data_IF_905844971155
#
_entry.id   IF_905844971155
#
_cell.length_a   1.000
_cell.length_b   1.000
_cell.length_c   1.000
_cell.angle_alpha   90.00
_cell.angle_beta   90.00
_cell.angle_gamma   90.00
#
_symmetry.space_group_name_H-M   'P 1'
#
loop_
_entity.id
_entity.type
_entity.pdbx_description
1 polymer ?
#
# COMPACT_ATOMS: atom_id res chain seq x y z
N UNK A 1 73.67 -43.52 -2.25
CA UNK A 1 72.42 -42.70 -2.37
C UNK A 1 71.96 -41.45 -1.63
N UNK A 2 71.85 -41.29 -2.84
CA UNK A 2 71.81 -39.41 -2.92
C UNK A 2 70.27 -38.55 -2.40
N UNK A 3 71.15 -37.40 -1.67
CA UNK A 3 70.16 -36.10 -1.86
C UNK A 3 70.63 -35.05 -2.04
N UNK A 4 70.65 -34.26 -2.64
CA UNK A 4 71.56 -32.94 -3.29
C UNK A 4 71.05 -31.37 -2.47
N UNK A 5 71.91 -30.63 -2.27
CA UNK A 5 72.12 -29.12 -1.81
C UNK A 5 71.25 -28.72 -2.56
N UNK A 6 70.50 -27.81 -1.36
CA UNK A 6 71.32 -26.35 -0.85
C UNK A 6 70.90 -25.18 -2.11
N UNK A 7 70.53 -23.89 -1.59
CA UNK A 7 70.54 -22.58 -1.55
C UNK A 7 69.36 -22.12 -2.60
N UNK A 8 68.33 -21.18 -2.12
CA UNK A 8 68.25 -19.78 -3.04
C UNK A 8 67.67 -19.25 -2.97
N UNK A 9 67.62 -17.73 -2.52
CA UNK A 9 66.20 -16.47 -1.96
C UNK A 9 66.00 -16.04 -3.25
N UNK A 10 64.78 -15.53 -3.24
CA UNK A 10 64.50 -13.65 -4.05
C UNK A 10 63.12 -14.06 -4.46
N UNK A 11 62.25 -13.09 -4.23
CA UNK A 11 61.32 -12.87 -5.18
C UNK A 11 61.45 -11.27 -5.93
N UNK A 12 61.26 -10.48 -6.89
CA UNK A 12 59.53 -10.76 -7.44
C UNK A 12 58.97 -9.73 -8.79
N UNK A 13 57.94 -9.74 -8.64
CA UNK A 13 56.99 -8.69 -9.98
C UNK A 13 56.66 -9.12 -11.15
N UNK A 14 55.34 -9.85 -11.64
CA UNK A 14 54.47 -8.84 -12.43
C UNK A 14 54.93 -9.15 -13.73
N UNK A 15 54.43 -9.61 -14.72
CA UNK A 15 53.04 -8.89 -15.95
C UNK A 15 52.97 -10.01 -16.60
N UNK A 16 51.36 -10.45 -17.19
CA UNK A 16 50.16 -10.42 -17.92
C UNK A 16 50.42 -11.85 -19.14
N UNK A 17 49.71 -12.27 -19.32
CA UNK A 17 49.14 -12.74 -20.65
C UNK A 17 48.42 -14.28 -21.28
N UNK A 18 47.15 -14.60 -21.14
CA UNK A 18 46.23 -15.33 -21.50
C UNK A 18 46.42 -16.94 -21.41
N UNK A 19 45.71 -17.52 -20.55
CA UNK A 19 44.30 -17.99 -21.55
C UNK A 19 44.79 -19.23 -22.34
N UNK A 20 43.17 -20.19 -22.01
CA UNK A 20 43.45 -21.46 -22.66
C UNK A 20 43.90 -23.09 -22.21
N UNK A 21 42.89 -23.53 -21.06
CA UNK A 21 42.40 -25.04 -21.54
C UNK A 21 41.15 -24.79 -20.82
N UNK A 22 40.16 -25.25 -21.71
CA UNK A 22 39.20 -26.62 -22.59
C UNK A 22 38.10 -26.35 -23.64
N UNK A 23 38.53 -27.01 -24.66
CA UNK A 23 37.84 -28.30 -25.41
C UNK A 23 37.20 -27.82 -26.40
N UNK A 24 37.18 -27.46 -27.64
CA UNK A 24 36.62 -27.87 -28.84
C UNK A 24 35.78 -28.89 -28.36
N UNK A 25 34.10 -28.61 -28.75
CA UNK A 25 32.90 -29.10 -29.29
C UNK A 25 31.70 -28.94 -29.42
N UNK A 26 31.44 -27.91 -30.03
CA UNK A 26 30.08 -27.57 -31.06
C UNK A 26 30.12 -26.21 -31.72
N UNK A 27 30.42 -26.70 -32.73
CA UNK A 27 30.08 -25.88 -34.14
C UNK A 27 29.50 -26.38 -35.11
N UNK A 28 27.96 -26.06 -35.78
CA UNK A 28 27.49 -26.43 -36.64
C UNK A 28 25.94 -26.48 -35.77
N UNK A 29 25.05 -25.63 -34.79
CA UNK A 29 23.89 -25.28 -35.15
C UNK A 29 23.57 -23.72 -34.32
N UNK A 30 23.66 -23.03 -35.28
CA UNK A 30 23.64 -21.41 -35.00
C UNK A 30 22.91 -20.77 -33.40
N UNK A 31 23.26 -21.48 -32.86
CA UNK A 31 22.63 -20.81 -31.47
C UNK A 31 23.31 -20.39 -30.63
N UNK A 32 22.97 -18.34 -30.82
CA UNK A 32 23.67 -17.93 -30.07
C UNK A 32 23.43 -18.60 -28.49
N UNK A 33 24.64 -18.20 -27.72
CA UNK A 33 24.70 -18.86 -26.17
C UNK A 33 23.86 -17.40 -25.56
N UNK A 34 22.35 -17.51 -25.09
CA UNK A 34 22.07 -16.65 -24.26
C UNK A 34 22.78 -17.05 -22.82
N UNK A 35 22.90 -15.45 -22.44
CA UNK A 35 24.03 -15.33 -21.52
C UNK A 35 22.90 -16.03 -20.25
N UNK A 36 23.38 -16.83 -19.65
CA UNK A 36 23.12 -17.62 -18.28
C UNK A 36 22.71 -16.10 -17.31
N UNK A 37 21.34 -15.96 -17.52
CA UNK A 37 20.92 -15.00 -16.21
C UNK A 37 21.43 -15.70 -14.48
N UNK A 38 22.44 -15.30 -14.15
CA UNK A 38 22.84 -15.75 -12.58
C UNK A 38 21.31 -15.80 -11.83
N UNK A 39 21.39 -17.06 -10.74
CA UNK A 39 19.84 -17.03 -10.39
C UNK A 39 19.73 -15.49 -9.19
N UNK A 40 18.74 -15.04 -9.75
CA UNK A 40 18.11 -14.36 -8.71
C UNK A 40 18.05 -14.66 -6.93
N UNK A 41 19.05 -14.34 -6.57
CA UNK A 41 18.98 -14.73 -4.93
C UNK A 41 17.52 -13.62 -4.43
N UNK A 42 16.33 -14.71 -4.36
CA UNK A 42 15.20 -14.95 -3.82
C UNK A 42 14.72 -14.19 -2.25
N UNK A 43 14.20 -12.82 -1.90
CA UNK A 43 14.24 -12.48 -0.54
C UNK A 43 13.94 -13.89 -0.16
N UNK A 44 14.84 -13.79 0.74
CA UNK A 44 14.78 -14.94 2.33
C UNK A 44 13.61 -15.27 2.99
N UNK A 45 13.35 -16.44 3.03
CA UNK A 45 11.77 -16.73 3.89
C UNK A 45 12.28 -16.18 5.36
N UNK A 46 12.20 -14.99 6.20
CA UNK A 46 12.81 -14.32 6.82
C UNK A 46 12.82 -13.00 6.93
N UNK A 47 12.86 -12.22 5.73
CA UNK A 47 12.69 -10.63 5.61
C UNK A 47 11.83 -9.90 6.35
N UNK A 48 12.08 -8.86 7.45
CA UNK A 48 10.98 -8.38 7.76
C UNK A 48 10.83 -7.49 7.05
N UNK A 49 9.54 -7.08 7.68
CA UNK A 49 8.67 -5.58 6.99
C UNK A 49 9.48 -4.45 6.59
N UNK A 50 10.66 -4.21 7.93
CA UNK A 50 11.50 -3.64 7.66
C UNK A 50 12.23 -3.22 6.23
N UNK A 51 12.94 -4.37 6.52
CA UNK A 51 14.06 -4.76 5.40
C UNK A 51 13.54 -5.12 4.08
N UNK A 52 12.63 -5.12 4.27
CA UNK A 52 11.04 -4.95 2.34
C UNK A 52 11.15 -3.38 2.57
N UNK A 53 11.29 -3.26 2.93
CA UNK A 53 10.90 -1.03 3.23
C UNK A 53 11.81 -0.80 2.81
N UNK A 54 13.42 -1.13 3.09
CA UNK A 54 14.55 -0.73 2.54
C UNK A 54 14.77 -1.23 1.13
N UNK A 55 14.22 -3.02 0.89
CA UNK A 55 14.26 -3.07 -0.49
C UNK A 55 14.14 -2.74 -1.45
N UNK A 56 12.47 -1.87 -0.97
CA UNK A 56 11.66 -0.98 -2.05
C UNK A 56 12.16 -0.22 -2.28
N UNK A 57 12.90 0.51 -1.66
CA UNK A 57 13.72 2.09 -1.83
C UNK A 57 15.03 1.76 -3.04
N UNK A 58 15.84 0.52 -2.59
CA UNK A 58 16.80 0.16 -3.59
C UNK A 58 16.00 -0.02 -4.90
N UNK A 59 15.57 -0.74 -4.85
CA UNK A 59 14.83 -1.26 -6.05
C UNK A 59 14.30 -0.01 -6.93
N UNK A 60 13.16 0.83 -6.32
CA UNK A 60 13.03 1.67 -7.06
C UNK A 60 13.71 2.76 -7.34
N UNK A 61 14.66 3.10 -6.41
CA UNK A 61 15.28 4.76 -6.64
C UNK A 61 17.02 3.82 -6.99
N UNK A 62 17.54 3.13 -6.69
CA UNK A 62 18.67 2.65 -7.49
C UNK A 62 18.74 1.67 -8.49
N UNK A 63 17.80 0.74 -8.43
CA UNK A 63 17.34 -0.70 -9.39
C UNK A 63 18.52 -1.44 -8.96
N UNK A 64 18.75 -1.95 -8.02
CA UNK A 64 19.86 -2.84 -7.11
C UNK A 64 19.13 -3.00 -6.25
N UNK A 65 19.41 -4.26 -5.42
CA UNK A 65 19.13 -4.82 -4.11
C UNK A 65 20.39 -3.84 -3.08
N UNK A 66 20.34 -4.40 -1.98
CA UNK A 66 20.94 -3.50 -1.04
C UNK A 66 21.82 -4.38 -0.61
N UNK A 67 23.60 -3.96 -1.09
CA UNK A 67 24.31 -5.07 0.14
C UNK A 67 24.16 -4.71 0.78
N UNK A 68 25.19 -5.77 1.92
CA UNK A 68 24.76 -6.18 3.62
C UNK A 68 24.85 -4.89 4.37
N UNK A 69 25.74 -4.34 4.10
CA UNK A 69 26.73 -2.76 4.98
C UNK A 69 25.13 -2.13 4.89
N UNK A 70 24.68 -1.62 3.59
CA UNK A 70 23.75 -1.16 2.99
C UNK A 70 22.31 -1.18 4.19
N UNK A 71 21.96 -2.53 3.85
CA UNK A 71 20.11 -3.03 4.85
C UNK A 71 20.71 -2.67 6.02
N UNK A 72 21.95 -3.31 6.80
CA UNK A 72 22.57 -3.17 8.04
C UNK A 72 22.10 -1.33 8.46
N UNK A 73 22.73 -0.85 7.69
CA UNK A 73 22.89 0.90 8.32
C UNK A 73 21.26 1.44 8.06
N UNK A 74 20.43 1.37 6.84
CA UNK A 74 19.33 1.55 6.98
C UNK A 74 18.01 0.68 8.12
N UNK A 75 18.08 -0.30 8.24
CA UNK A 75 17.34 -0.88 8.96
C UNK A 75 17.68 -0.47 10.47
N UNK A 76 18.83 -0.19 11.06
CA UNK A 76 19.27 0.44 12.01
C UNK A 76 18.17 1.88 12.73
N UNK A 77 18.28 2.88 10.73
CA UNK A 77 18.08 4.12 11.34
C UNK A 77 16.43 3.94 11.37
N UNK A 78 15.64 2.83 10.99
CA UNK A 78 14.57 2.62 10.66
C UNK A 78 14.36 2.95 12.36
N UNK A 79 14.30 1.35 12.58
CA UNK A 79 14.16 0.40 14.02
C UNK A 79 14.92 1.69 15.06
N UNK A 80 15.58 3.03 15.18
CA UNK A 80 15.57 3.61 16.01
C UNK A 80 14.70 4.98 15.99
N UNK A 81 14.06 5.04 14.92
CA UNK A 81 13.08 5.85 14.97
C UNK A 81 13.21 7.02 14.44
N UNK A 82 13.97 7.18 12.98
CA UNK A 82 14.24 8.17 11.93
C UNK A 82 13.80 7.78 11.22
N UNK A 83 13.08 9.03 10.91
CA UNK A 83 11.41 8.82 9.75
C UNK A 83 12.02 8.82 8.17
N UNK A 84 10.72 7.99 7.88
CA UNK A 84 10.84 7.39 6.35
C UNK A 84 11.34 8.29 5.26
N UNK A 85 11.24 9.30 5.27
CA UNK A 85 11.14 10.82 4.76
C UNK A 85 12.69 11.15 4.59
N UNK A 86 13.48 11.10 5.60
CA UNK A 86 14.59 11.28 5.80
C UNK A 86 15.22 10.44 5.34
N UNK A 87 14.90 9.31 5.11
CA UNK A 87 15.76 7.84 4.40
C UNK A 87 15.58 8.39 3.36
N UNK A 88 14.04 8.67 2.05
CA UNK A 88 14.31 8.55 1.29
C UNK A 88 14.46 9.82 0.69
N UNK A 89 15.06 10.96 1.20
CA UNK A 89 15.70 12.53 1.02
C UNK A 89 17.02 11.83 0.52
N UNK A 90 17.76 10.92 1.89
CA UNK A 90 19.12 10.69 1.75
C UNK A 90 19.69 9.84 0.69
N UNK A 91 18.54 8.97 -0.21
CA UNK A 91 18.42 8.11 -1.65
C UNK A 91 18.32 9.20 -2.35
N UNK A 92 17.49 10.29 -2.89
CA UNK A 92 17.40 10.89 -3.45
C UNK A 92 18.59 12.55 -3.61
N UNK A 93 19.48 12.59 -3.04
CA UNK A 93 20.57 13.38 -2.69
C UNK A 93 21.55 12.27 -3.43
N UNK A 94 21.62 11.06 -3.60
CA UNK A 94 22.48 10.07 -3.99
C UNK A 94 22.93 10.19 -5.49
N UNK A 95 24.35 10.18 -5.82
CA UNK A 95 24.60 10.65 -7.28
C UNK A 95 24.22 9.36 -7.87
N UNK A 96 23.77 8.11 -7.74
CA UNK A 96 23.23 7.28 -7.90
C UNK A 96 21.75 7.53 -8.25
N UNK A 97 20.90 8.25 -7.65
CA UNK A 97 19.40 8.87 -8.05
C UNK A 97 20.11 9.74 -9.09
N UNK A 98 21.18 10.52 -9.01
CA UNK A 98 20.84 11.08 -10.33
C UNK A 98 21.49 11.16 -11.57
N UNK A 99 22.25 10.14 -11.60
CA UNK A 99 22.47 8.88 -13.09
C UNK A 99 21.19 8.29 -13.11
N UNK A 100 20.30 8.27 -12.81
CA UNK A 100 19.32 7.21 -12.95
C UNK A 100 18.01 8.35 -12.98
N UNK A 101 17.67 9.51 -12.59
CA UNK A 101 16.65 10.02 -12.81
C UNK A 101 16.68 11.57 -13.89
N UNK A 102 18.24 11.70 -14.23
CA UNK A 102 19.06 12.54 -14.63
C UNK A 102 18.30 14.21 -14.56
N UNK A 103 18.17 14.21 -13.30
CA UNK A 103 18.02 15.42 -12.64
C UNK A 103 18.37 15.50 -11.08
N UNK A 104 18.53 16.38 -10.39
CA UNK A 104 19.05 16.52 -9.24
C UNK A 104 17.68 16.54 -8.67
N UNK A 105 17.48 16.39 -7.36
CA UNK A 105 16.26 16.61 -6.34
C UNK A 105 15.84 18.12 -6.11
N UNK A 106 16.60 18.70 -6.48
CA UNK A 106 16.32 20.41 -6.03
C UNK A 106 15.53 21.22 -7.15
N UNK A 107 15.12 20.47 -8.65
CA UNK A 107 14.68 21.15 -9.66
C UNK A 107 12.99 20.95 -9.51
N UNK A 108 12.29 22.28 -9.61
CA UNK A 108 10.65 21.71 -9.45
C UNK A 108 10.05 21.74 -10.81
N UNK A 109 9.02 21.02 -10.75
CA UNK A 109 7.75 21.41 -11.98
C UNK A 109 8.45 20.35 -13.59
N UNK A 110 9.55 19.97 -13.66
CA UNK A 110 9.79 19.31 -14.90
C UNK A 110 9.30 18.26 -15.26
N UNK A 111 7.96 17.88 -16.32
CA UNK A 111 7.20 17.06 -16.91
C UNK A 111 8.08 15.66 -17.04
N UNK A 112 9.88 15.89 -16.99
CA UNK A 112 10.48 15.21 -17.68
C UNK A 112 11.18 14.46 -16.69
N UNK A 113 10.55 14.73 -15.30
CA UNK A 113 11.19 14.04 -14.22
C UNK A 113 10.30 13.00 -13.77
N UNK A 114 8.68 13.38 -13.93
CA UNK A 114 8.27 12.21 -13.77
C UNK A 114 7.58 11.23 -14.72
N UNK A 115 8.00 11.86 -15.79
CA UNK A 115 8.15 10.45 -17.02
C UNK A 115 8.86 9.06 -16.80
N UNK A 116 10.50 10.20 -15.74
CA UNK A 116 11.06 8.78 -15.42
C UNK A 116 11.32 8.32 -14.60
N UNK A 117 9.73 8.85 -13.37
CA UNK A 117 10.07 7.96 -12.24
C UNK A 117 8.57 6.80 -12.89
N UNK A 118 7.67 6.69 -13.40
CA UNK A 118 7.42 6.30 -14.14
C UNK A 118 7.60 5.30 -15.04
N UNK A 119 8.68 5.49 -15.73
CA UNK A 119 9.48 3.98 -16.49
C UNK A 119 10.60 3.39 -15.39
N UNK A 120 11.04 4.30 -14.53
CA UNK A 120 12.25 3.66 -13.51
C UNK A 120 11.86 2.97 -12.36
N UNK A 121 10.25 3.26 -12.22
CA UNK A 121 9.74 2.53 -10.95
C UNK A 121 8.79 1.67 -11.51
N UNK A 122 7.88 2.10 -12.44
CA UNK A 122 6.88 1.21 -12.94
C UNK A 122 6.54 0.37 -14.11
N UNK A 123 7.79 0.81 -14.89
CA UNK A 123 8.13 0.43 -16.26
C UNK A 123 7.12 0.27 -17.24
N UNK A 124 6.69 2.01 -17.33
CA UNK A 124 5.84 2.27 -18.28
C UNK A 124 5.89 3.61 -18.23
N UNK A 125 5.07 4.50 -19.60
CA UNK A 125 4.95 5.44 -18.93
C UNK A 125 3.64 6.10 -18.44
N UNK A 126 3.78 7.82 -17.86
CA UNK A 126 2.60 8.04 -17.42
C UNK A 126 1.36 8.01 -18.07
N UNK A 127 -0.31 7.31 -17.76
CA UNK A 127 -1.41 8.06 -18.56
C UNK A 127 -1.32 9.68 -18.15
N UNK A 128 -2.48 10.47 -18.95
CA UNK A 128 -2.76 11.75 -18.67
C UNK A 128 -2.92 12.57 -17.58
N UNK A 129 -4.13 11.19 -16.49
CA UNK A 129 -4.21 11.57 -15.55
C UNK A 129 -3.70 11.64 -13.81
N UNK A 130 -2.91 10.41 -14.27
CA UNK A 130 -1.46 10.14 -13.45
C UNK A 130 -0.58 10.96 -13.99
N UNK A 131 -0.43 12.02 -14.65
CA UNK A 131 0.81 12.68 -15.58
C UNK A 131 0.32 14.36 -14.65
N UNK A 132 -1.12 14.44 -14.88
CA UNK A 132 -1.37 16.08 -14.46
C UNK A 132 -1.66 16.07 -12.75
N UNK A 133 -2.41 14.97 -12.15
CA UNK A 133 -1.93 14.57 -10.41
C UNK A 133 -0.53 14.63 -9.84
N UNK A 134 0.56 13.97 -10.13
CA UNK A 134 1.80 14.48 -9.73
C UNK A 134 2.32 15.80 -10.45
N UNK A 135 1.93 15.96 -11.38
CA UNK A 135 2.67 17.90 -11.67
C UNK A 135 2.19 18.64 -10.57
N UNK A 136 0.53 18.60 -10.39
CA UNK A 136 0.30 19.70 -9.30
C UNK A 136 0.74 19.36 -8.09
N UNK A 137 1.21 18.06 -7.37
CA UNK A 137 1.87 17.86 -6.27
C UNK A 137 3.27 18.14 -6.07
N UNK A 138 4.35 18.09 -7.41
CA UNK A 138 5.41 18.58 -7.98
C UNK A 138 4.95 20.44 -7.88
N UNK A 139 4.11 21.10 -8.52
CA UNK A 139 3.72 22.31 -8.24
C UNK A 139 3.55 23.26 -7.21
N UNK A 140 2.91 22.51 -6.29
CA UNK A 140 2.67 22.44 -5.00
C UNK A 140 3.41 22.71 -4.10
N UNK A 141 4.82 22.30 -4.07
CA UNK A 141 5.69 21.87 -3.64
C UNK A 141 6.39 20.78 -2.53
N UNK A 142 5.31 19.45 -3.01
CA UNK A 142 5.97 18.28 -2.80
C UNK A 142 7.59 18.31 -3.04
N UNK A 143 8.01 17.37 -2.65
CA UNK A 143 9.58 17.08 -2.15
C UNK A 143 9.64 15.71 -3.82
N UNK A 144 10.50 15.88 -4.69
CA UNK A 144 10.70 14.94 -5.43
C UNK A 144 10.73 13.46 -4.55
N UNK A 145 11.90 13.16 -3.60
CA UNK A 145 12.07 12.32 -3.11
C UNK A 145 10.96 11.78 -2.53
N UNK A 146 10.29 12.16 -1.72
CA UNK A 146 8.60 11.85 -1.53
C UNK A 146 7.83 11.46 -2.51
N UNK A 147 8.00 12.16 -3.93
CA UNK A 147 6.72 11.76 -4.74
C UNK A 147 7.82 9.96 -5.19
N UNK A 148 8.75 9.58 -4.93
CA UNK A 148 9.71 8.40 -5.44
C UNK A 148 9.28 7.28 -4.26
N UNK A 149 9.55 7.91 -3.41
CA UNK A 149 9.09 7.20 -2.22
C UNK A 149 7.37 6.42 -2.52
N UNK A 150 6.75 7.15 -2.49
CA UNK A 150 5.22 7.16 -2.91
C UNK A 150 4.94 5.81 -3.78
N UNK A 151 5.89 5.65 -4.77
CA UNK A 151 6.29 5.20 -5.98
C UNK A 151 6.90 4.17 -5.96
N UNK A 152 7.55 3.44 -4.97
CA UNK A 152 7.95 2.45 -3.99
C UNK A 152 7.26 1.76 -3.31
N UNK A 153 6.18 2.60 -2.63
CA UNK A 153 4.97 2.10 -1.63
C UNK A 153 3.71 1.65 -2.67
N UNK A 154 3.58 1.95 -4.02
CA UNK A 154 2.64 1.79 -4.54
C UNK A 154 2.16 0.56 -5.16
N UNK A 155 0.87 0.02 -4.73
CA UNK A 155 0.36 -1.39 -4.95
C UNK A 155 1.22 -1.95 -6.09
N UNK A 156 1.11 -1.28 -7.63
CA UNK A 156 2.01 -1.33 -8.82
C UNK A 156 3.14 -2.09 -8.96
N UNK A 157 3.85 -1.23 -8.00
CA UNK A 157 5.44 -1.22 -7.83
C UNK A 157 5.71 -2.73 -7.00
N UNK A 158 4.85 -3.01 -6.09
CA UNK A 158 4.96 -3.84 -5.19
C UNK A 158 4.35 -5.21 -5.68
N UNK A 159 3.41 -5.23 -6.69
CA UNK A 159 3.31 -6.56 -7.34
C UNK A 159 4.21 -6.62 -8.55
N UNK A 160 4.74 -5.71 -8.98
CA UNK A 160 6.10 -5.90 -10.51
C UNK A 160 6.94 -6.26 -9.49
N UNK A 161 7.71 -5.37 -8.07
CA UNK A 161 8.68 -6.26 -7.55
C UNK A 161 9.44 -7.43 -6.99
N UNK A 162 8.16 -7.98 -6.93
CA UNK A 162 7.84 -9.25 -5.58
C UNK A 162 8.14 -8.96 -3.93
N UNK A 163 8.89 -7.62 -3.66
CA UNK A 163 8.94 -7.30 -2.69
C UNK A 163 7.95 -6.90 -1.88
N UNK A 164 6.26 -7.50 -2.01
CA UNK A 164 5.56 -7.28 -0.91
C UNK A 164 5.76 -8.16 0.44
N UNK A 165 5.03 -7.68 1.21
CA UNK A 165 5.14 -8.70 2.65
C UNK A 165 4.96 -9.77 2.60
N UNK A 166 5.36 -10.98 3.00
CA UNK A 166 5.42 -12.20 2.76
C UNK A 166 3.99 -13.12 2.00
N UNK A 167 3.86 -13.89 1.32
CA UNK A 167 2.69 -14.30 0.85
C UNK A 167 1.30 -14.37 1.83
N UNK A 168 0.55 -13.81 1.75
CA UNK A 168 -0.92 -13.63 2.43
C UNK A 168 -1.33 -15.28 2.58
N UNK A 169 -2.00 -15.61 3.39
CA UNK A 169 -3.00 -16.84 2.74
C UNK A 169 -3.92 -16.41 2.19
N UNK A 170 -4.48 -17.07 1.61
CA UNK A 170 -5.99 -16.96 0.91
C UNK A 170 -6.83 -16.36 1.67
N UNK A 171 -7.57 -15.95 0.88
CA UNK A 171 -8.74 -14.87 0.99
C UNK A 171 -9.77 -15.52 1.45
N UNK A 172 -10.41 -15.40 3.06
CA UNK A 172 -11.09 -16.49 3.85
C UNK A 172 -12.11 -15.53 4.09
N UNK A 173 -13.52 -15.74 4.05
CA UNK A 173 -14.89 -15.12 4.19
C UNK A 173 -16.09 -15.91 4.51
N UNK A 174 -16.94 -15.84 5.95
CA UNK A 174 -17.66 -16.21 6.04
C UNK A 174 -18.68 -15.22 6.47
N UNK A 175 -20.28 -15.81 5.59
CA UNK A 175 -21.28 -14.80 5.33
C UNK A 175 -22.81 -15.45 6.66
N UNK A 176 -22.75 -15.27 8.01
CA UNK A 176 -23.69 -15.68 9.21
C UNK A 176 -24.66 -14.84 8.91
N UNK A 177 -25.68 -15.37 9.93
CA UNK A 177 -26.89 -15.11 10.22
C UNK A 177 -26.71 -14.49 11.33
N UNK A 178 -27.10 -13.09 12.03
CA UNK A 178 -26.97 -12.42 13.22
C UNK A 178 -28.47 -12.25 13.34
N UNK A 179 -28.36 -12.01 15.06
CA UNK A 179 -29.55 -11.86 16.19
C UNK A 179 -29.15 -10.91 16.30
N UNK A 180 -30.43 -10.10 17.16
CA UNK A 180 -30.60 -8.84 18.34
C UNK A 180 -29.61 -9.23 19.21
N UNK A 181 -29.36 -9.70 19.82
CA UNK A 181 -28.25 -9.84 20.85
C UNK A 181 -27.04 -9.89 20.23
N UNK A 182 -26.26 -10.61 19.45
CA UNK A 182 -25.54 -10.24 18.66
C UNK A 182 -25.19 -8.45 18.11
N UNK A 183 -25.91 -7.95 17.62
CA UNK A 183 -25.88 -6.81 17.30
C UNK A 183 -25.51 -5.49 18.16
N UNK A 184 -26.14 -6.05 20.20
CA UNK A 184 -26.13 -5.49 21.17
C UNK A 184 -26.78 -3.86 20.81
N UNK A 185 -25.54 -2.74 21.19
CA UNK A 185 -26.45 -1.37 21.32
C UNK A 185 -26.69 -0.91 20.10
N UNK A 186 -25.78 -1.41 18.72
CA UNK A 186 -25.86 -0.83 17.46
C UNK A 186 -27.42 -1.13 16.89
N UNK A 187 -27.89 -2.22 17.61
CA UNK A 187 -29.90 -2.17 16.92
C UNK A 187 -30.46 -2.16 18.65
N UNK A 188 -32.15 -1.94 17.95
CA UNK A 188 -32.85 -1.74 19.09
C UNK A 188 -34.00 -2.04 18.54
N UNK A 189 -35.18 -2.16 18.90
CA UNK A 189 -36.66 -1.42 18.23
C UNK A 189 -37.30 -0.54 18.14
N UNK A 190 -37.38 -0.29 16.75
CA UNK A 190 -37.52 0.76 15.93
C UNK A 190 -36.60 1.30 14.69
N UNK A 191 -35.42 0.74 14.69
CA UNK A 191 -34.26 0.48 13.58
C UNK A 191 -35.27 0.24 12.30
N UNK A 192 -35.00 0.69 11.39
CA UNK A 192 -35.54 0.32 10.33
C UNK A 192 -35.40 -0.69 9.02
N UNK A 193 -34.13 -1.65 9.71
CA UNK A 193 -34.05 -3.25 9.11
C UNK A 193 -33.72 -4.38 10.23
N UNK A 194 -34.38 -5.42 10.02
CA UNK A 194 -34.39 -6.57 11.04
C UNK A 194 -33.65 -7.21 11.35
N UNK A 195 -33.05 -7.43 12.25
CA UNK A 195 -31.94 -8.32 12.59
C UNK A 195 -31.63 -9.74 11.52
N UNK A 196 -33.01 -10.26 10.98
CA UNK A 196 -33.49 -11.38 10.08
C UNK A 196 -32.73 -10.70 8.64
N UNK A 197 -32.33 -9.41 8.14
CA UNK A 197 -32.40 -8.83 7.02
C UNK A 197 -30.31 -8.59 7.49
N UNK A 198 -30.01 -8.48 8.12
CA UNK A 198 -28.73 -8.29 8.18
C UNK A 198 -27.77 -9.82 8.52
N UNK A 199 -26.76 -9.47 8.03
CA UNK A 199 -25.49 -10.70 7.65
C UNK A 199 -24.39 -10.16 8.65
N UNK A 200 -23.89 -11.09 9.55
CA UNK A 200 -22.51 -10.78 9.77
C UNK A 200 -21.59 -11.40 9.01
N UNK A 201 -20.46 -10.06 8.25
CA UNK A 201 -19.35 -11.08 7.50
C UNK A 201 -18.02 -11.29 8.48
N UNK A 202 -17.49 -12.21 8.38
CA UNK A 202 -16.15 -12.50 9.04
C UNK A 202 -14.98 -12.32 7.40
N UNK A 203 -14.26 -11.32 7.58
CA UNK A 203 -13.76 -11.29 6.33
C UNK A 203 -11.99 -10.97 6.82
N UNK A 204 -11.41 -11.36 5.99
CA UNK A 204 -9.94 -11.39 6.09
C UNK A 204 -9.60 -10.20 5.62
N UNK A 205 -8.37 -9.39 6.10
CA UNK A 205 -8.03 -8.29 5.52
C UNK A 205 -6.70 -8.31 5.55
N UNK A 206 -5.76 -7.25 5.35
CA UNK A 206 -4.48 -6.61 5.49
C UNK A 206 -3.92 -5.81 6.52
N UNK A 207 -3.24 -5.79 6.95
CA UNK A 207 -3.37 -4.65 8.30
C UNK A 207 -2.19 -3.51 7.98
N UNK A 208 -2.32 -2.48 8.36
CA UNK A 208 -0.89 -1.76 8.63
C UNK A 208 0.57 -2.06 8.63
N UNK A 209 0.48 -3.22 9.28
CA UNK A 209 2.04 -3.83 8.69
C UNK A 209 2.15 -4.84 7.88
N UNK A 210 0.97 -5.23 6.72
CA UNK A 210 0.89 -6.00 5.72
C UNK A 210 0.73 -7.37 6.23
N UNK A 211 0.01 -7.53 7.30
CA UNK A 211 0.00 -8.85 7.51
C UNK A 211 -2.00 -9.22 7.78
N UNK A 212 -1.90 -10.60 7.14
CA UNK A 212 -3.34 -11.23 7.37
C UNK A 212 -4.48 -10.73 8.54
N UNK A 213 -5.02 -10.36 8.96
CA UNK A 213 -6.05 -10.16 9.45
C UNK A 213 -7.59 -10.57 9.60
N UNK A 214 -8.42 -11.29 10.35
CA UNK A 214 -9.67 -11.09 10.68
C UNK A 214 -10.51 -10.06 11.01
N UNK A 215 -11.66 -9.83 10.66
CA UNK A 215 -12.66 -8.94 10.86
C UNK A 215 -13.97 -9.08 10.80
N UNK A 216 -15.02 -7.97 11.35
CA UNK A 216 -16.18 -8.36 11.11
C UNK A 216 -16.77 -7.18 11.24
N UNK A 217 -17.88 -7.25 9.87
CA UNK A 217 -18.87 -5.88 9.40
C UNK A 217 -20.10 -6.65 9.62
N UNK A 218 -20.96 -5.91 9.53
CA UNK A 218 -22.51 -6.16 9.73
C UNK A 218 -23.02 -5.48 8.63
N UNK A 219 -23.80 -6.10 7.46
CA UNK A 219 -24.33 -5.62 6.20
C UNK A 219 -25.51 -6.11 6.16
N UNK A 220 -26.79 -5.40 5.21
CA UNK A 220 -27.90 -5.87 4.69
C UNK A 220 -27.46 -7.27 4.15
N UNK A 221 -28.43 -8.45 3.88
CA UNK A 221 -28.52 -9.62 3.11
C UNK A 221 -28.60 -9.58 2.17
N UNK A 222 -29.03 -8.22 0.97
CA UNK A 222 -29.22 -8.29 -0.33
C UNK A 222 -27.43 -7.58 -0.84
N UNK A 223 -26.95 -7.13 0.33
CA UNK A 223 -25.37 -6.38 -0.56
C UNK A 223 -24.30 -7.31 0.52
N UNK A 224 -24.49 -8.22 0.91
CA UNK A 224 -23.59 -9.53 1.63
C UNK A 224 -22.34 -10.14 0.94
N UNK A 225 -23.05 -10.59 -0.33
CA UNK A 225 -21.89 -11.42 -1.28
C UNK A 225 -21.03 -9.74 -2.40
N UNK A 226 -21.43 -9.04 -2.97
CA UNK A 226 -21.53 -7.87 -3.12
C UNK A 226 -19.93 -7.23 -2.52
N UNK A 227 -20.27 -7.10 -1.15
CA UNK A 227 -19.45 -6.53 -0.17
C UNK A 227 -18.03 -7.39 -0.21
N UNK A 228 -18.63 -9.08 0.21
CA UNK A 228 -17.44 -10.11 0.24
C UNK A 228 -16.56 -10.10 -1.38
N UNK A 229 -17.04 -9.47 -2.38
CA UNK A 229 -16.24 -9.57 -3.87
C UNK A 229 -15.49 -7.84 -3.54
N UNK A 230 -16.03 -7.07 -2.69
CA UNK A 230 -14.90 -6.13 -2.84
C UNK A 230 -13.68 -6.39 -1.67
N UNK A 231 -14.19 -6.92 -0.86
CA UNK A 231 -12.98 -7.36 0.49
C UNK A 231 -12.08 -8.24 -0.08
N UNK A 232 -12.05 -9.18 -0.94
CA UNK A 232 -11.71 -9.93 -1.64
C UNK A 232 -10.90 -8.98 -2.81
N UNK A 233 -11.13 -8.36 -3.35
CA UNK A 233 -10.20 -7.51 -4.45
C UNK A 233 -9.33 -6.31 -3.49
N UNK A 234 -10.21 -5.83 -2.08
CA UNK A 234 -9.01 -4.98 -1.49
C UNK A 234 -8.22 -6.35 -0.86
N UNK A 235 -8.46 -6.80 -0.49
CA UNK A 235 -7.24 -8.05 0.55
C UNK A 235 -6.16 -8.42 -1.01
N UNK A 236 -6.52 -8.91 -2.01
CA UNK A 236 -5.47 -9.37 -3.08
C UNK A 236 -4.87 -8.14 -3.40
N UNK A 237 -5.36 -7.02 -3.11
CA UNK A 237 -4.90 -5.87 -3.84
C UNK A 237 -3.82 -5.24 -2.42
N UNK A 238 -3.81 -5.82 -1.44
CA UNK A 238 -3.07 -5.57 -0.13
C UNK A 238 -3.82 -3.78 0.20
N UNK A 239 -5.06 -3.31 -0.15
CA UNK A 239 -5.12 -2.30 0.84
C UNK A 239 -5.24 -2.06 2.16
N UNK A 240 -4.50 -1.14 3.07
CA UNK A 240 -4.42 -1.52 4.36
C UNK A 240 -5.73 -1.58 5.16
N UNK A 241 -6.09 -1.98 6.44
CA UNK A 241 -7.07 -1.18 6.73
C UNK A 241 -6.74 -1.54 8.63
N UNK A 242 -6.88 -0.34 9.24
CA UNK A 242 -6.36 -0.54 10.62
C UNK A 242 -6.93 -1.56 11.23
N UNK A 243 -8.58 -1.50 11.77
CA UNK A 243 -9.23 -2.58 12.71
C UNK A 243 -10.17 -2.57 11.49
N UNK A 244 -11.49 -3.94 11.81
CA UNK A 244 -12.74 -4.20 10.98
C UNK A 244 -13.41 -4.60 12.34
N UNK A 245 -14.21 -4.13 13.00
CA UNK A 245 -15.22 -4.40 14.50
C UNK A 245 -16.40 -3.98 14.07
N UNK A 246 -16.67 -4.55 14.54
CA UNK A 246 -18.84 -4.08 14.99
C UNK A 246 -19.03 -3.07 15.51
N UNK A 247 -19.85 -2.02 15.36
CA UNK A 247 -20.09 -0.76 16.07
C UNK A 247 -20.10 -0.83 17.55
N UNK A 248 -21.05 -1.62 17.87
CA UNK A 248 -21.06 -2.61 19.32
C UNK A 248 -20.00 -2.62 20.36
N UNK A 249 -19.18 -3.11 19.67
CA UNK A 249 -17.66 -2.85 20.65
C UNK A 249 -17.41 -1.33 20.66
N UNK A 250 -17.80 -0.22 20.27
CA UNK A 250 -17.45 1.07 20.49
C UNK A 250 -18.97 1.56 21.27
N UNK A 251 -19.78 0.62 21.64
CA UNK A 251 -21.01 1.05 22.54
C UNK A 251 -21.56 1.96 21.43
N UNK A 252 -21.76 1.53 20.78
CA UNK A 252 -22.71 2.31 19.26
C UNK A 252 -22.51 3.25 18.96
N UNK A 253 -21.03 4.53 19.78
CA UNK A 253 -20.61 5.85 19.52
C UNK A 253 -20.27 5.04 17.82
N UNK A 254 -20.52 6.35 16.79
CA UNK A 254 -19.76 6.15 16.03
C UNK A 254 -18.49 7.10 15.84
N UNK A 255 -18.51 7.76 16.92
CA UNK A 255 -17.32 8.86 16.85
C UNK A 255 -16.20 8.21 17.89
N UNK A 256 -16.62 7.08 18.47
CA UNK A 256 -15.45 6.51 19.07
C UNK A 256 -14.77 5.62 18.21
N UNK A 257 -15.67 4.58 17.29
CA UNK A 257 -15.28 3.89 15.97
C UNK A 257 -14.41 4.89 14.95
N UNK A 258 -14.87 5.67 14.66
CA UNK A 258 -13.94 6.44 13.59
C UNK A 258 -13.16 7.08 14.48
N UNK A 259 -12.56 7.97 15.79
CA UNK A 259 -11.69 8.02 16.72
C UNK A 259 -10.41 6.69 16.13
N UNK A 260 -11.36 5.49 16.74
CA UNK A 260 -10.39 4.58 16.56
C UNK A 260 -10.05 4.12 14.96
N UNK A 261 -10.09 4.77 13.77
CA UNK A 261 -10.03 4.76 12.78
C UNK A 261 -10.41 3.30 11.85
N UNK A 262 -11.69 2.84 12.89
CA UNK A 262 -11.99 1.41 12.63
C UNK A 262 -13.08 1.54 11.38
N UNK A 263 -12.87 0.59 10.31
CA UNK A 263 -13.82 0.42 9.41
C UNK A 263 -15.14 -0.70 9.84
N UNK A 264 -16.12 0.33 9.29
CA UNK A 264 -17.46 -0.21 10.16
C UNK A 264 -18.65 0.11 9.00
N UNK A 265 -19.78 -0.71 9.35
CA UNK A 265 -20.63 -0.79 8.08
C UNK A 265 -21.81 -0.22 9.11
N UNK A 266 -22.51 -1.21 9.67
CA UNK A 266 -23.91 -1.02 10.88
C UNK A 266 -23.54 -0.24 12.17
N UNK A 267 -24.51 0.88 11.67
CA UNK A 267 -24.95 1.16 13.37
C UNK A 267 -26.23 1.87 13.07
N UNK A 268 -27.27 1.61 14.15
CA UNK A 268 -28.41 2.16 13.84
C UNK A 268 -29.06 3.56 14.64
N UNK A 269 -28.29 4.29 13.28
CA UNK A 269 -28.64 5.86 14.09
C UNK A 269 -29.02 6.60 12.91
N UNK A 270 -29.58 8.12 13.11
CA UNK A 270 -30.13 8.80 12.41
C UNK A 270 -28.79 9.66 12.00
N UNK A 271 -28.98 9.75 10.86
CA UNK A 271 -27.84 10.58 9.65
C UNK A 271 -27.05 11.82 10.85
N UNK A 272 -25.94 12.26 10.50
CA UNK A 272 -25.11 13.36 10.71
C UNK A 272 -26.00 14.67 10.80
N UNK A 273 -26.47 15.67 11.55
CA UNK A 273 -27.59 16.84 11.89
C UNK A 273 -28.99 16.36 11.24
N UNK A 274 -29.35 15.28 11.20
CA UNK A 274 -30.73 14.85 10.34
C UNK A 274 -31.63 14.00 11.22
N UNK A 275 -32.93 13.71 11.04
CA UNK A 275 -34.00 13.26 11.94
C UNK A 275 -34.08 11.76 10.83
N UNK A 276 -33.38 12.25 9.84
CA UNK A 276 -33.28 10.98 8.86
C UNK A 276 -32.24 9.78 9.16
N UNK A 277 -33.27 8.43 8.47
CA UNK A 277 -32.45 7.37 9.28
C UNK A 277 -30.44 7.27 8.17
N UNK A 278 -29.37 7.34 9.01
CA UNK A 278 -28.18 6.95 8.18
C UNK A 278 -28.52 5.61 7.42
N UNK A 279 -27.58 5.67 6.12
CA UNK A 279 -27.55 4.57 5.38
C UNK A 279 -26.90 3.58 6.00
N UNK A 280 -25.87 3.91 7.10
CA UNK A 280 -25.08 2.78 8.20
C UNK A 280 -26.52 2.14 8.63
N UNK A 281 -27.61 2.76 9.06
CA UNK A 281 -28.94 2.14 9.73
C UNK A 281 -29.54 1.02 8.90
N UNK A 282 -29.40 1.15 7.73
CA UNK A 282 -29.69 -0.34 6.57
C UNK A 282 -28.89 -1.12 5.90
N UNK A 283 -27.70 -1.22 7.00
CA UNK A 283 -26.21 -1.44 6.53
C UNK A 283 -25.97 -1.58 5.10
N UNK A 284 -26.35 -0.61 4.50
CA UNK A 284 -26.01 -0.52 3.17
C UNK A 284 -24.69 1.06 2.79
N UNK A 285 -24.33 0.78 3.62
CA UNK A 285 -22.91 1.83 3.60
C UNK A 285 -21.41 1.25 4.60
N UNK A 286 -20.25 1.77 3.92
CA UNK A 286 -19.15 1.43 5.22
C UNK A 286 -18.35 2.33 5.12
N UNK A 287 -17.83 2.91 5.98
CA UNK A 287 -16.56 3.66 6.20
C UNK A 287 -15.22 3.12 6.10
N UNK A 288 -14.26 3.08 5.38
CA UNK A 288 -13.18 2.93 5.76
C UNK A 288 -12.02 3.64 6.10
N UNK A 289 -11.29 3.34 7.15
CA UNK A 289 -10.41 4.40 7.91
C UNK A 289 -10.42 5.32 8.37
N UNK A 290 -11.68 5.91 9.03
CA UNK A 290 -12.70 7.32 9.10
C UNK A 290 -11.09 8.45 9.53
N UNK A 291 -10.39 7.86 10.42
CA UNK A 291 -8.90 9.00 10.90
C UNK A 291 -8.01 9.23 9.46
N UNK A 292 -8.08 8.38 8.63
CA UNK A 292 -7.17 8.72 7.36
C UNK A 292 -7.99 9.36 6.42
N UNK A 293 -9.76 8.70 6.14
CA UNK A 293 -10.37 9.33 5.23
C UNK A 293 -11.72 10.45 6.24
N UNK A 294 -11.39 11.64 6.66
CA UNK A 294 -11.97 11.96 7.63
C UNK A 294 -13.16 12.46 6.53
N UNK A 295 -14.83 12.41 7.40
CA UNK A 295 -15.64 13.36 6.95
C UNK A 295 -15.60 15.12 7.02
N UNK A 296 -15.24 15.92 5.81
CA UNK A 296 -14.97 17.54 5.98
C UNK A 296 -16.01 18.30 5.65
N UNK A 297 -16.14 19.35 6.20
CA UNK A 297 -17.13 20.23 5.67
C UNK A 297 -15.91 21.96 5.11
N UNK A 298 -17.02 22.59 5.38
CA UNK A 298 -16.26 23.74 5.20
C UNK A 298 -15.40 24.67 6.42
N UNK A 299 -15.98 23.86 7.96
CA UNK A 299 -15.53 24.38 9.27
C UNK A 299 -15.41 23.01 10.11
N UNK A 300 -15.37 21.82 9.24
CA UNK A 300 -15.14 20.66 10.41
C UNK A 300 -14.57 19.76 9.88
N UNK A 301 -13.97 18.76 10.78
CA UNK A 301 -13.00 17.77 10.28
C UNK A 301 -13.68 16.73 11.12
N UNK A 302 -14.28 15.69 10.85
CA UNK A 302 -14.36 14.37 11.56
C UNK A 302 -13.60 13.02 11.28
N UNK A 303 -12.98 12.27 12.17
CA UNK A 303 -12.61 12.87 13.50
C UNK A 303 -11.80 14.22 13.08
N UNK A 304 -11.98 14.72 14.77
CA UNK A 304 -10.99 16.12 15.07
C UNK A 304 -8.97 15.75 14.87
N UNK A 305 -8.83 14.13 15.00
CA UNK A 305 -7.34 13.94 14.74
C UNK A 305 -7.26 13.31 13.42
N UNK A 306 -8.06 13.67 12.88
CA UNK A 306 -8.14 13.26 11.31
C UNK A 306 -7.66 14.36 10.31
N UNK A 307 -7.62 15.71 11.13
CA UNK A 307 -7.20 17.01 10.16
C UNK A 307 -6.40 16.99 9.31
N UNK A 308 -5.47 16.56 9.83
CA UNK A 308 -4.34 16.27 8.84
C UNK A 308 -4.72 16.01 7.37
N UNK A 309 -5.88 14.76 7.43
CA UNK A 309 -6.06 13.42 6.17
C UNK A 309 -7.05 14.40 5.59
N UNK A 310 -7.54 16.21 6.10
CA UNK A 310 -8.10 16.70 4.80
C UNK A 310 -7.43 17.33 3.83
N UNK A 311 -6.03 17.75 4.03
CA UNK A 311 -5.40 17.61 2.73
C UNK A 311 -5.05 16.45 2.18
N UNK A 312 -5.84 16.30 0.84
CA UNK A 312 -5.63 14.97 0.35
C UNK A 312 -4.20 14.41 -0.37
N UNK A 313 -3.04 15.75 -0.46
CA UNK A 313 -1.93 15.62 -1.03
C UNK A 313 -0.88 14.84 -0.30
N UNK A 314 -1.73 15.19 1.66
CA UNK A 314 -0.74 13.70 2.58
C UNK A 314 -0.95 12.44 1.86
N UNK A 315 0.46 11.91 1.76
CA UNK A 315 0.42 10.36 1.42
C UNK A 315 0.57 9.81 2.85
N UNK A 316 -0.64 8.59 2.71
CA UNK A 316 -0.64 7.66 3.41
C UNK A 316 -1.18 6.50 2.07
N UNK A 317 -0.58 5.81 2.66
CA UNK A 317 -1.15 4.27 1.59
C UNK A 317 -2.66 3.90 1.68
N UNK A 318 -3.43 4.21 2.79
CA UNK A 318 -4.68 4.09 3.39
C UNK A 318 -5.76 5.45 2.54
N UNK A 319 -5.10 6.83 2.26
CA UNK A 319 -5.57 7.79 2.02
C UNK A 319 -6.63 7.32 0.33
N UNK A 320 -7.91 7.42 0.29
CA UNK A 320 -8.54 6.81 -0.45
C UNK A 320 -8.60 8.17 -1.48
N UNK A 321 -8.73 7.89 -2.29
CA UNK A 321 -8.27 8.78 -3.99
C UNK A 321 -9.81 8.51 -4.96
N UNK A 322 -10.12 8.99 -5.97
CA UNK A 322 -10.83 8.82 -6.92
C UNK A 322 -10.00 8.20 -8.00
N UNK A 323 -10.10 6.78 -8.37
CA UNK A 323 -9.65 5.73 -8.99
C UNK A 323 -8.92 4.67 -8.53
N UNK A 324 -8.50 4.68 -7.16
CA UNK A 324 -8.01 3.60 -6.57
C UNK A 324 -8.60 2.60 -6.15
N UNK A 325 -8.22 1.68 -5.67
CA UNK A 325 -8.70 0.24 -5.68
C UNK A 325 -9.92 0.14 -5.05
N UNK A 326 -10.05 0.62 -3.98
CA UNK A 326 -11.55 1.44 -3.04
C UNK A 326 -12.49 1.07 -3.95
N UNK A 327 -12.31 2.64 -4.25
CA UNK A 327 -13.47 3.53 -5.22
C UNK A 327 -13.68 2.47 -6.83
N UNK A 328 -12.49 1.89 -7.34
CA UNK A 328 -13.08 1.25 -8.26
C UNK A 328 -14.15 -0.25 -8.06
N UNK A 329 -13.60 -1.11 -6.73
CA UNK A 329 -14.30 -2.13 -6.39
C UNK A 329 -15.30 -1.55 -6.24
N UNK A 330 -16.26 -0.69 -5.58
CA UNK A 330 -17.17 -0.42 -5.00
C UNK A 330 -18.22 0.33 -6.17
N UNK A 331 -17.72 0.91 -7.36
CA UNK A 331 -18.14 1.18 -8.49
C UNK A 331 -18.33 -0.02 -9.36
N UNK A 332 -17.36 -1.32 -9.24
CA UNK A 332 -18.00 -2.25 -10.27
C UNK A 332 -19.11 -3.31 -9.43
N UNK A 333 -19.78 -2.44 -8.29
CA UNK A 333 -20.87 -3.19 -7.50
C UNK A 333 -21.52 -2.15 -7.70
N UNK A 334 -21.92 -1.08 -8.06
CA UNK A 334 -23.04 0.43 -8.28
C UNK A 334 -22.92 1.09 -6.90
N UNK A 335 -21.92 0.63 -6.17
CA UNK A 335 -22.26 1.42 -5.29
C UNK A 335 -21.17 3.29 -5.30
N UNK A 336 -21.56 4.19 -4.51
CA UNK A 336 -21.49 5.49 -4.92
C UNK A 336 -20.26 6.03 -3.56
N UNK A 337 -19.20 6.42 -4.13
CA UNK A 337 -18.39 7.24 -3.21
C UNK A 337 -18.70 8.59 -2.55
N UNK A 338 -18.45 8.96 -1.26
CA UNK A 338 -18.62 10.37 -0.57
C UNK A 338 -17.90 11.32 -0.82
N UNK A 339 -16.13 10.59 -1.23
CA UNK A 339 -16.26 11.53 -1.70
C UNK A 339 -16.04 12.25 -3.29
N UNK A 340 -16.73 12.00 -3.70
CA UNK A 340 -17.18 12.41 -5.15
C UNK A 340 -18.82 13.92 -4.73
N UNK A 341 -18.54 13.69 -3.26
CA UNK A 341 -19.89 14.68 -3.34
C UNK A 341 -19.42 16.04 -3.45
N UNK A 342 -20.01 17.19 -3.58
CA UNK A 342 -19.90 18.60 -4.18
C UNK A 342 -19.72 19.65 -3.13
N UNK A 343 -20.74 19.35 -1.85
CA UNK A 343 -20.98 20.25 -0.69
C UNK A 343 -20.22 19.88 0.56
N UNK A 344 -20.20 18.42 0.90
CA UNK A 344 -19.22 17.60 1.60
C UNK A 344 -18.16 16.85 1.43
N UNK A 345 -17.18 16.23 1.86
CA UNK A 345 -16.53 15.41 1.31
C UNK A 345 -16.15 14.57 2.62
N UNK A 346 -16.86 13.40 2.29
CA UNK A 346 -17.17 12.24 2.83
C UNK A 346 -16.12 11.38 2.55
N UNK A 347 -15.04 11.30 2.71
CA UNK A 347 -13.90 10.20 2.10
C UNK A 347 -13.59 8.96 2.41
N UNK A 348 -14.64 8.79 3.73
CA UNK A 348 -14.79 7.02 4.30
C UNK A 348 -15.35 6.28 3.88
N UNK A 349 -16.86 7.25 3.20
CA UNK A 349 -17.79 6.56 3.01
C UNK A 349 -18.34 6.44 1.64
N UNK A 350 -18.74 4.79 1.73
CA UNK A 350 -19.25 4.20 0.54
C UNK A 350 -21.15 3.76 0.95
N UNK A 351 -21.75 3.83 -0.23
CA UNK A 351 -23.16 3.48 0.07
C UNK A 351 -23.56 3.05 -1.25
N UNK A 352 -24.91 2.50 -1.21
CA UNK A 352 -25.60 1.81 -2.29
C UNK A 352 -26.08 2.93 -3.39
N UNK A 353 -26.91 3.62 -1.88
CA UNK A 353 -27.46 5.32 -2.63
C UNK A 353 -26.92 6.74 -3.07
N UNK A 354 -25.10 6.13 -2.80
CA UNK A 354 -24.51 7.63 -2.70
C UNK A 354 -24.98 8.78 -1.79
N UNK A 355 -25.51 8.64 -0.82
CA UNK A 355 -26.13 9.66 -0.05
C UNK A 355 -25.74 9.46 1.72
#
# INVERSE_FOLDING_TARGET
MGRRNNVGADRPVVRHVLAAVFCVVALLAGVVPTAATEPRVGVHTGTTPTELQIARFYRAVLDREPDEAGMAYWYRLLTTGTDVTTIADSFAVSTEFEARFGVSAGASGDPEFLRQVYRNVLDRDPDLAGERYWAQLLAAGVPRAQVVLWFSESQEFLSASGLAPADLPPFESEVLEITADDLGVSWRPGCPVSPRDLRLLRLRFVDFAGSARDGELVVHTDVAEDIVIVFERLYLNRYPIESMRTVDEFGGSDDASMAANNTSAFNCRAAVSSTSWSRHAYGTAIDFNPLINPYVTSSTVLPPTGADFADRLLHHPAVIREGDIVVRSFDAIGWSWGGRWRTVKDYQHFSLSGR
#
